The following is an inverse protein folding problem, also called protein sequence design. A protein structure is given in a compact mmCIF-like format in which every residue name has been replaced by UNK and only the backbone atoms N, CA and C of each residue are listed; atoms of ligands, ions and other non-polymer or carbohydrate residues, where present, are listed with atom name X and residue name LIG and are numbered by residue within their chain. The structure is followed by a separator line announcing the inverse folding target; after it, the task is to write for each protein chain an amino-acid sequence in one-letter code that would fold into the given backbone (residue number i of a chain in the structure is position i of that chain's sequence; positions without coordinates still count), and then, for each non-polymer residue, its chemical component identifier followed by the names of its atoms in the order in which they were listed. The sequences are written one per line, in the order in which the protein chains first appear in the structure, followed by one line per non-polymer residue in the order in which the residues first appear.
data_IF_995601881406
#
_entry.id   IF_995601881406
#
_cell.length_a   1.000
_cell.length_b   1.000
_cell.length_c   1.000
_cell.angle_alpha   90.00
_cell.angle_beta   90.00
_cell.angle_gamma   90.00
#
_symmetry.space_group_name_H-M   'P 1'
#
loop_
_entity.id
_entity.type
_entity.pdbx_description
1 polymer ?
#
# COMPACT_ATOMS: atom_id res chain seq x y z
N UNK A 1 35.46 -5.65 17.44
CA UNK A 1 35.61 -4.37 17.28
C UNK A 1 34.25 -3.21 18.55
N UNK A 2 33.61 -4.50 19.37
CA UNK A 2 32.95 -3.55 20.50
C UNK A 2 33.52 -3.52 21.73
N UNK A 3 34.66 -4.02 22.01
CA UNK A 3 35.38 -3.68 23.05
C UNK A 3 36.22 -1.82 22.50
N UNK A 4 36.55 -1.69 21.55
CA UNK A 4 37.04 -0.34 21.35
C UNK A 4 36.15 0.96 21.53
N UNK A 5 34.97 0.71 21.72
CA UNK A 5 33.80 1.61 21.88
C UNK A 5 33.64 2.12 23.90
N UNK A 6 33.38 1.26 24.45
CA UNK A 6 32.93 1.26 26.04
C UNK A 6 34.11 1.77 26.63
N UNK A 7 35.33 1.68 25.98
CA UNK A 7 36.39 2.58 26.77
C UNK A 7 36.66 4.20 26.35
N UNK A 8 36.08 4.48 25.47
CA UNK A 8 36.14 6.00 25.21
C UNK A 8 34.82 6.59 25.71
N UNK A 9 33.73 6.04 26.30
CA UNK A 9 32.77 6.79 27.55
C UNK A 9 32.75 6.19 28.68
N UNK A 10 33.76 5.70 28.84
CA UNK A 10 34.49 5.65 30.54
C UNK A 10 35.53 6.71 30.59
N UNK A 11 36.17 6.72 29.89
CA UNK A 11 37.46 7.68 29.96
C UNK A 11 36.93 9.55 29.52
N UNK A 12 35.90 9.77 28.94
CA UNK A 12 35.48 10.80 28.98
C UNK A 12 35.04 11.51 29.86
N UNK A 13 34.08 10.42 30.94
CA UNK A 13 33.65 11.46 32.05
C UNK A 13 34.87 11.19 33.59
N UNK A 14 35.90 10.90 33.27
CA UNK A 14 36.90 10.92 34.40
C UNK A 14 38.14 11.79 34.28
N UNK A 15 38.17 12.15 33.09
CA UNK A 15 39.33 13.38 32.49
C UNK A 15 39.35 14.69 32.27
N UNK A 16 37.68 15.04 32.13
CA UNK A 16 37.69 16.40 31.89
C UNK A 16 37.77 17.26 32.95
N UNK A 17 38.25 16.90 34.45
CA UNK A 17 38.76 17.67 35.48
C UNK A 17 40.25 18.57 35.44
N UNK A 18 41.14 17.25 34.84
CA UNK A 18 42.57 17.35 35.10
C UNK A 18 43.47 17.92 34.01
N UNK A 19 42.78 18.28 32.98
CA UNK A 19 43.45 18.56 31.76
C UNK A 19 43.26 20.05 31.32
N UNK A 20 42.15 20.90 31.70
CA UNK A 20 42.20 22.25 31.50
C UNK A 20 43.28 23.80 31.69
N UNK A 21 44.18 22.87 32.52
CA UNK A 21 45.03 23.49 33.52
C UNK A 21 46.58 24.22 32.87
N UNK A 22 46.08 23.52 31.76
CA UNK A 22 48.00 23.12 31.00
C UNK A 22 47.66 24.02 29.59
N UNK A 23 46.76 24.61 28.60
CA UNK A 23 46.99 25.29 27.13
C UNK A 23 46.15 26.14 27.32
N UNK A 24 47.77 27.37 27.60
CA UNK A 24 47.35 28.51 27.60
C UNK A 24 46.69 29.31 25.70
N UNK A 25 47.13 28.78 24.44
CA UNK A 25 47.14 28.83 23.19
C UNK A 25 45.60 28.46 23.05
N UNK A 26 45.08 29.51 22.78
CA UNK A 26 43.53 29.23 22.42
C UNK A 26 43.27 28.67 20.95
N UNK A 27 44.59 28.79 19.99
CA UNK A 27 44.54 28.29 18.53
C UNK A 27 44.28 26.96 18.75
N UNK A 28 44.94 26.29 19.94
CA UNK A 28 45.35 24.47 19.77
C UNK A 28 43.99 23.92 20.59
N UNK A 29 42.98 24.67 21.49
CA UNK A 29 41.85 24.88 21.93
C UNK A 29 40.85 24.50 20.82
N UNK A 30 40.94 25.64 20.11
CA UNK A 30 39.76 25.54 19.33
C UNK A 30 40.04 24.29 17.84
N UNK A 31 41.34 24.21 17.66
CA UNK A 31 41.85 22.66 16.58
C UNK A 31 41.15 21.34 17.25
N UNK A 32 41.61 21.46 18.25
CA UNK A 32 40.59 20.22 19.01
C UNK A 32 39.51 19.81 19.54
N UNK A 33 38.50 21.65 19.42
CA UNK A 33 37.05 21.46 19.53
C UNK A 33 36.60 21.34 18.20
N UNK A 34 37.65 21.30 16.89
CA UNK A 34 36.98 20.84 15.76
C UNK A 34 37.38 20.05 15.46
N UNK A 35 38.62 19.20 15.59
CA UNK A 35 38.72 18.19 14.99
C UNK A 35 37.63 16.99 16.03
N UNK A 36 37.27 17.31 17.33
CA UNK A 36 36.45 16.30 18.20
C UNK A 36 34.78 16.65 17.67
N UNK A 37 34.72 17.99 17.19
CA UNK A 37 33.22 18.30 16.38
C UNK A 37 32.76 17.20 15.50
N UNK A 38 34.54 16.92 14.40
CA UNK A 38 34.33 16.37 13.46
C UNK A 38 34.57 14.78 13.55
N UNK A 39 34.99 14.61 14.76
CA UNK A 39 34.81 13.29 14.58
C UNK A 39 33.78 12.47 15.22
N UNK A 40 32.79 13.55 15.99
CA UNK A 40 32.10 12.86 16.25
C UNK A 40 30.73 13.14 15.27
N UNK A 41 30.86 14.10 14.41
CA UNK A 41 30.11 14.37 13.21
C UNK A 41 29.96 12.74 11.99
N UNK A 42 31.99 12.50 11.80
CA UNK A 42 31.49 10.77 11.35
C UNK A 42 31.60 9.56 12.13
N UNK A 43 31.66 9.44 13.01
CA UNK A 43 31.13 8.70 14.32
C UNK A 43 29.54 9.11 14.22
N UNK A 44 28.49 10.05 14.21
CA UNK A 44 27.43 10.13 13.59
C UNK A 44 26.80 9.59 12.63
N UNK A 45 27.38 9.86 11.24
CA UNK A 45 27.04 9.47 10.11
C UNK A 45 27.34 7.84 9.81
N UNK A 46 28.82 7.43 10.32
CA UNK A 46 28.76 5.74 10.20
C UNK A 46 28.11 5.00 11.40
N UNK A 47 27.60 5.50 12.42
CA UNK A 47 26.37 4.81 13.22
C UNK A 47 25.16 5.05 12.81
N UNK A 48 24.40 5.98 12.05
CA UNK A 48 23.38 6.14 11.09
C UNK A 48 23.39 4.84 9.51
N UNK A 49 25.02 5.07 9.43
CA UNK A 49 24.86 4.28 7.92
C UNK A 49 24.63 2.87 8.37
N UNK A 50 25.08 2.29 8.62
CA UNK A 50 25.08 1.04 9.67
C UNK A 50 23.95 0.74 10.25
N UNK A 51 23.07 1.35 11.05
CA UNK A 51 21.98 1.44 11.58
C UNK A 51 20.68 1.01 10.05
N UNK A 52 21.38 1.80 9.45
CA UNK A 52 19.98 1.30 8.13
C UNK A 52 20.03 0.27 7.24
N UNK A 53 21.56 0.31 7.04
CA UNK A 53 21.98 -1.03 6.65
C UNK A 53 21.63 -1.83 7.05
N UNK A 54 21.70 -1.95 8.42
CA UNK A 54 20.57 -3.38 9.50
C UNK A 54 19.52 -3.22 9.36
N UNK A 55 18.61 -2.46 9.16
CA UNK A 55 17.11 -2.28 8.79
C UNK A 55 16.70 -2.41 7.44
N UNK A 56 17.51 -2.23 6.59
CA UNK A 56 17.47 -2.44 4.91
C UNK A 56 17.17 -4.39 4.94
N UNK A 57 18.40 -4.96 5.30
CA UNK A 57 18.95 -6.48 5.92
C UNK A 57 17.58 -7.18 6.62
N UNK A 58 17.22 -6.82 7.19
CA UNK A 58 16.42 -7.20 7.88
C UNK A 58 14.92 -7.28 7.41
N UNK A 59 14.39 -5.63 6.88
CA UNK A 59 13.23 -5.98 6.15
C UNK A 59 13.95 -6.50 4.73
N UNK A 60 14.89 -7.00 3.90
CA UNK A 60 14.89 -8.22 3.09
C UNK A 60 14.15 -9.36 3.41
N UNK A 61 14.97 -9.77 4.73
CA UNK A 61 14.59 -10.35 5.79
C UNK A 61 13.09 -10.93 6.10
N UNK A 62 12.62 -10.30 6.36
CA UNK A 62 11.19 -10.44 6.65
C UNK A 62 10.29 -10.67 4.61
N UNK A 63 10.44 -9.86 3.87
CA UNK A 63 10.37 -9.91 2.58
C UNK A 63 10.43 -11.53 2.13
N UNK A 64 11.52 -12.20 2.68
CA UNK A 64 12.25 -13.74 1.97
C UNK A 64 11.58 -14.37 2.68
N UNK A 65 11.45 -14.18 3.97
CA UNK A 65 10.29 -14.83 5.32
C UNK A 65 8.90 -15.33 4.30
N UNK A 66 8.31 -14.11 3.96
CA UNK A 66 7.05 -14.39 3.79
C UNK A 66 7.25 -15.22 2.29
N UNK A 67 7.83 -14.65 1.22
CA UNK A 67 8.22 -15.67 0.17
C UNK A 67 8.30 -16.91 0.45
N UNK A 68 9.14 -17.16 1.32
CA UNK A 68 9.34 -18.30 1.71
C UNK A 68 7.97 -19.36 2.02
N UNK A 69 7.24 -18.40 2.80
CA UNK A 69 5.88 -18.99 3.43
C UNK A 69 4.44 -19.41 2.02
N UNK A 70 4.73 -18.37 1.11
CA UNK A 70 3.77 -18.57 0.00
C UNK A 70 4.45 -19.77 -0.67
N UNK A 71 6.01 -20.19 -0.64
CA UNK A 71 6.59 -20.77 -1.94
C UNK A 71 5.96 -22.51 -1.11
N UNK A 72 5.57 -22.25 0.01
CA UNK A 72 5.75 -24.15 0.95
C UNK A 72 3.88 -23.90 1.00
N UNK A 73 3.44 -23.26 0.40
CA UNK A 73 2.11 -23.57 0.24
C UNK A 73 1.37 -24.69 -0.55
N UNK A 74 0.75 -25.64 -0.46
CA UNK A 74 0.14 -26.78 -1.27
C UNK A 74 -0.66 -26.23 -2.43
N UNK A 75 -1.13 -24.69 -2.92
CA UNK A 75 -1.79 -24.49 -3.68
C UNK A 75 -0.58 -23.69 -4.63
N UNK A 76 0.49 -23.82 -4.60
CA UNK A 76 1.81 -22.90 -4.96
C UNK A 76 2.38 -23.79 -6.71
N UNK A 77 2.32 -22.96 -7.70
CA UNK A 77 2.72 -23.50 -8.52
C UNK A 77 3.39 -22.70 -9.38
N UNK A 78 3.97 -22.94 -10.43
CA UNK A 78 5.45 -21.86 -11.33
C UNK A 78 4.99 -21.05 -11.74
N UNK A 79 3.56 -20.42 -12.30
CA UNK A 79 3.10 -19.45 -12.65
C UNK A 79 3.26 -18.48 -11.76
N UNK A 80 3.39 -18.96 -10.34
CA UNK A 80 3.60 -17.56 -9.16
C UNK A 80 5.05 -17.03 -9.21
N UNK A 81 5.69 -17.84 -9.65
CA UNK A 81 6.87 -17.54 -9.16
C UNK A 81 7.68 -15.65 -10.01
N UNK A 82 6.95 -15.63 -10.90
CA UNK A 82 6.95 -13.92 -11.78
C UNK A 82 6.66 -12.94 -10.61
N UNK A 83 5.31 -13.54 -10.01
CA UNK A 83 4.85 -12.49 -8.72
C UNK A 83 5.74 -12.60 -7.73
N UNK A 84 6.37 -13.77 -7.05
CA UNK A 84 6.95 -13.31 -6.11
C UNK A 84 8.11 -12.69 -6.17
N UNK A 85 9.32 -12.87 -7.56
CA UNK A 85 10.52 -12.43 -8.07
C UNK A 85 9.50 -10.54 -7.78
N UNK A 86 8.99 -9.97 -8.50
CA UNK A 86 8.21 -8.82 -7.73
C UNK A 86 8.24 -8.29 -6.84
N UNK A 87 8.21 -9.22 -5.73
CA UNK A 87 7.94 -9.07 -4.12
C UNK A 87 8.96 -9.42 -3.33
N UNK A 88 9.83 -9.64 -4.19
CA UNK A 88 10.92 -10.29 -3.45
C UNK A 88 12.09 -9.45 -2.80
N UNK A 89 12.15 -8.10 -3.14
CA UNK A 89 12.68 -7.16 -2.13
C UNK A 89 11.94 -6.05 -1.66
N UNK A 90 12.34 -5.52 -0.47
CA UNK A 90 11.69 -3.68 -0.46
C UNK A 90 11.70 -3.15 -1.71
N UNK A 91 10.83 -2.38 -1.83
CA UNK A 91 10.52 -1.55 -3.21
C UNK A 91 11.61 -0.61 -3.31
N UNK A 92 12.53 -0.48 -4.59
CA UNK A 92 13.19 0.47 -5.32
C UNK A 92 12.84 1.19 -6.10
N UNK A 93 12.67 2.17 -6.28
CA UNK A 93 12.20 3.06 -7.55
C UNK A 93 13.51 3.08 -8.62
N UNK A 94 14.64 3.24 -8.38
CA UNK A 94 15.75 2.95 -9.13
C UNK A 94 15.41 1.57 -10.15
N UNK A 95 15.20 0.42 -9.22
CA UNK A 95 14.85 -1.08 -10.17
C UNK A 95 13.48 -1.00 -10.50
N UNK A 96 12.81 -0.70 -10.30
CA UNK A 96 11.42 -0.20 -11.04
C UNK A 96 11.87 0.53 -12.15
N UNK A 97 12.18 1.37 -12.50
CA UNK A 97 12.51 2.62 -13.15
C UNK A 97 13.61 1.80 -14.46
N UNK A 98 14.44 1.16 -14.09
CA UNK A 98 15.15 0.28 -15.03
C UNK A 98 13.89 -0.61 -15.53
N UNK A 99 13.30 -1.15 -15.18
CA UNK A 99 12.38 -2.85 -15.46
C UNK A 99 11.33 -2.10 -16.42
N UNK A 100 10.37 -0.85 -16.01
CA UNK A 100 9.39 -0.17 -16.68
C UNK A 100 10.45 1.03 -17.87
N UNK A 101 11.24 0.91 -18.20
CA UNK A 101 11.65 2.21 -18.53
C UNK A 101 11.23 3.48 -18.99
N UNK A 102 10.54 3.87 -18.24
CA UNK A 102 9.57 5.33 -17.51
C UNK A 102 10.16 5.71 -16.06
N UNK A 103 10.13 6.74 -16.46
CA UNK A 103 10.22 8.12 -14.97
C UNK A 103 8.65 7.54 -14.28
N UNK A 104 8.62 7.26 -12.55
CA UNK A 104 8.00 7.11 -12.30
C UNK A 104 7.17 8.52 -11.59
N UNK A 105 5.92 8.05 -11.07
CA UNK A 105 4.96 8.85 -10.29
C UNK A 105 4.55 8.17 -9.24
N UNK A 106 4.96 8.77 -7.73
CA UNK A 106 4.17 8.31 -6.44
C UNK A 106 2.89 8.30 -6.16
N UNK A 107 2.28 7.47 -6.20
CA UNK A 107 0.45 7.63 -5.63
C UNK A 107 0.12 6.77 -4.57
N UNK A 108 -0.26 7.58 -3.41
CA UNK A 108 -0.64 6.75 -2.18
C UNK A 108 -2.12 6.32 -2.18
N UNK A 109 -3.24 5.79 -2.71
CA UNK A 109 -3.94 5.86 -2.67
C UNK A 109 -4.95 5.19 -4.99
N UNK A 110 -5.52 4.53 -4.65
CA UNK A 110 -6.42 3.52 -5.99
C UNK A 110 -6.99 5.00 -6.32
N UNK A 111 -7.16 6.02 -5.50
CA UNK A 111 -7.96 7.49 -6.30
C UNK A 111 -7.16 8.10 -7.46
N UNK A 112 -5.91 8.13 -7.16
CA UNK A 112 -5.21 8.83 -8.02
C UNK A 112 -5.39 7.80 -9.58
N UNK A 113 -5.40 8.90 -10.52
CA UNK A 113 -6.26 7.94 -11.80
C UNK A 113 -4.62 7.46 -12.71
N UNK A 114 -4.67 5.99 -13.09
CA UNK A 114 -3.31 5.73 -13.44
C UNK A 114 -3.65 6.61 -15.02
N UNK A 115 -4.34 6.11 -15.39
CA UNK A 115 -4.62 6.57 -17.03
C UNK A 115 -3.94 7.48 -17.53
N UNK A 116 -4.05 8.62 -16.37
CA UNK A 116 -3.35 10.19 -16.89
C UNK A 116 -2.11 9.74 -16.68
N UNK A 117 -1.46 9.04 -15.66
CA UNK A 117 -0.51 9.10 -15.60
C UNK A 117 0.17 8.61 -16.94
N UNK A 118 -0.04 7.51 -17.05
CA UNK A 118 0.48 6.83 -18.49
C UNK A 118 0.87 7.41 -19.77
N UNK A 119 -0.76 8.31 -20.01
CA UNK A 119 -1.08 9.70 -20.87
C UNK A 119 0.68 10.08 -20.77
N UNK A 120 1.03 10.55 -19.65
CA UNK A 120 2.30 11.62 -20.04
C UNK A 120 3.64 10.96 -20.05
N UNK A 121 3.27 9.31 -20.18
CA UNK A 121 4.93 8.69 -20.33
C UNK A 121 5.20 8.21 -18.95
N UNK A 122 4.36 8.67 -17.71
CA UNK A 122 4.80 8.37 -16.25
C UNK A 122 4.62 7.14 -15.96
N UNK A 123 5.07 6.32 -15.18
CA UNK A 123 4.52 4.81 -14.79
C UNK A 123 4.27 5.43 -13.05
N UNK A 124 3.09 5.45 -12.67
CA UNK A 124 2.60 5.51 -11.41
C UNK A 124 2.63 4.10 -10.41
N UNK A 125 2.94 4.55 -9.41
CA UNK A 125 3.67 3.19 -8.26
C UNK A 125 3.17 3.73 -7.09
N UNK A 126 2.26 2.21 -6.14
CA UNK A 126 1.56 2.76 -5.23
C UNK A 126 2.68 2.64 -4.23
N UNK A 127 2.64 3.50 -3.00
CA UNK A 127 3.74 4.03 -2.14
C UNK A 127 3.40 3.28 -1.05
N UNK A 128 2.00 2.34 -0.71
CA UNK A 128 1.33 1.90 0.76
C UNK A 128 3.14 0.88 1.41
N UNK A 129 2.88 0.84 2.31
CA UNK A 129 4.03 0.19 2.95
C UNK A 129 3.11 -0.73 3.87
N UNK A 130 3.70 -2.28 3.66
CA UNK A 130 3.37 -3.33 4.46
C UNK A 130 4.39 -4.27 5.74
N UNK A 131 5.83 -3.60 5.85
CA UNK A 131 6.43 -4.35 6.83
C UNK A 131 6.37 -3.68 7.99
N UNK A 132 6.78 -4.62 8.43
CA UNK A 132 6.87 -4.91 10.55
C UNK A 132 8.17 -4.05 10.40
N UNK A 133 8.69 -3.88 10.01
CA UNK A 133 10.24 -3.60 10.18
C UNK A 133 10.39 -2.33 10.01
N UNK A 134 10.50 -1.82 8.59
CA UNK A 134 9.90 -0.26 8.64
C UNK A 134 9.01 0.53 9.28
N UNK A 135 8.05 -0.45 9.37
CA UNK A 135 6.99 0.46 10.43
C UNK A 135 7.61 1.15 11.80
N UNK A 136 8.15 -0.05 12.75
CA UNK A 136 8.76 0.69 13.45
C UNK A 136 9.71 1.84 13.88
N UNK A 137 10.67 1.82 12.57
CA UNK A 137 11.39 3.41 12.16
C UNK A 137 10.71 4.69 12.47
N UNK A 138 9.62 4.31 11.55
CA UNK A 138 8.70 5.73 11.71
C UNK A 138 7.76 5.61 13.16
N UNK A 139 7.52 4.85 13.70
CA UNK A 139 6.90 4.87 15.25
C UNK A 139 7.98 6.00 16.40
N UNK A 140 8.90 6.30 16.14
CA UNK A 140 9.89 7.00 16.74
C UNK A 140 9.55 8.42 16.85
N UNK A 141 8.45 8.72 16.21
CA UNK A 141 8.63 10.06 15.63
C UNK A 141 7.04 10.31 15.43
N UNK A 142 6.39 9.34 15.07
CA UNK A 142 5.09 9.74 14.85
C UNK A 142 3.81 8.92 15.32
N UNK A 143 2.61 9.67 15.67
CA UNK A 143 1.72 9.72 16.57
C UNK A 143 1.78 8.08 16.89
N UNK A 144 1.46 7.29 18.35
CA UNK A 144 1.28 5.82 18.61
C UNK A 144 -0.20 5.30 17.52
N UNK A 145 -0.98 6.16 18.07
CA UNK A 145 -1.99 5.92 17.12
C UNK A 145 -2.28 5.93 15.53
N UNK A 146 -0.77 6.36 15.34
CA UNK A 146 -1.52 6.57 13.86
C UNK A 146 -1.12 4.85 12.48
N UNK A 147 -2.03 4.68 11.63
CA UNK A 147 -2.07 3.38 11.53
C UNK A 147 -0.72 2.72 11.22
N UNK A 148 -0.55 1.30 11.35
CA UNK A 148 0.51 0.75 10.33
C UNK A 148 1.24 1.19 9.05
N UNK A 149 0.10 0.67 8.26
CA UNK A 149 0.53 1.24 7.03
C UNK A 149 1.25 2.62 6.56
N UNK A 150 0.33 3.91 6.88
CA UNK A 150 0.76 5.05 7.14
C UNK A 150 2.63 5.22 7.79
N UNK A 151 2.73 4.67 8.96
CA UNK A 151 4.20 4.15 9.65
C UNK A 151 5.25 4.00 8.79
N UNK A 152 4.85 2.11 8.38
CA UNK A 152 5.23 1.77 6.83
C UNK A 152 5.70 2.59 5.58
N UNK A 153 5.00 3.50 5.13
CA UNK A 153 4.96 4.42 4.26
C UNK A 153 6.02 5.03 4.63
N UNK A 154 5.83 5.81 5.53
CA UNK A 154 6.47 6.71 6.12
C UNK A 154 8.56 6.63 6.47
N UNK A 155 8.54 5.24 6.89
CA UNK A 155 9.23 4.67 7.41
C UNK A 155 10.16 4.09 6.20
N UNK A 156 9.89 3.94 5.10
CA UNK A 156 10.20 3.68 3.86
C UNK A 156 10.70 5.02 3.02
N UNK A 157 10.07 5.83 3.20
CA UNK A 157 10.41 7.34 2.72
C UNK A 157 11.66 7.71 3.65
N UNK A 158 11.65 7.20 5.43
CA UNK A 158 13.09 7.87 5.97
C UNK A 158 14.45 6.81 4.86
N UNK A 159 13.96 5.17 4.79
CA UNK A 159 15.06 4.38 4.48
C UNK A 159 15.23 4.98 2.92
N UNK A 160 14.38 5.61 2.24
CA UNK A 160 14.67 6.13 0.82
C UNK A 160 14.42 7.00 0.54
N UNK A 161 15.19 8.04 0.97
CA UNK A 161 14.94 9.69 0.41
C UNK A 161 15.68 9.81 -0.94
N UNK A 162 16.87 9.29 -1.18
CA UNK A 162 17.44 9.83 -2.17
C UNK A 162 16.45 8.71 -3.92
N UNK A 163 15.55 7.39 -3.22
CA UNK A 163 14.35 7.30 -4.08
C UNK A 163 13.37 7.79 -4.21
N UNK A 164 13.06 8.85 -3.58
CA UNK A 164 11.47 9.63 -3.61
C UNK A 164 11.98 10.54 -4.43
N UNK A 165 13.42 11.41 -4.59
CA UNK A 165 13.61 12.45 -5.39
C UNK A 165 13.82 11.52 -6.88
N UNK A 166 13.86 10.25 -6.78
CA UNK A 166 13.28 9.37 -8.46
C UNK A 166 12.23 9.87 -8.95
N UNK A 167 10.67 10.00 -8.18
CA UNK A 167 9.63 10.44 -8.77
C UNK A 167 9.72 11.94 -8.63
N UNK A 168 8.93 12.22 -9.76
CA UNK A 168 8.60 13.10 -10.70
C UNK A 168 7.68 14.29 -10.10
N UNK A 169 7.00 13.23 -9.27
CA UNK A 169 5.80 14.09 -8.63
C UNK A 169 4.94 12.65 -7.92
N UNK A 170 4.92 13.20 -6.10
CA UNK A 170 4.10 12.05 -5.03
C UNK A 170 2.81 12.52 -4.84
N UNK A 171 1.93 11.88 -5.53
CA UNK A 171 0.74 12.75 -5.60
C UNK A 171 -0.38 12.03 -4.26
N UNK A 172 -0.76 12.73 -3.21
CA UNK A 172 -1.61 12.01 -2.06
C UNK A 172 -2.90 12.68 -2.28
N UNK A 173 -4.02 11.64 -2.74
CA UNK A 173 -5.34 12.16 -2.65
C UNK A 173 -5.61 12.00 -1.00
N UNK A 174 -6.28 12.77 -0.49
CA UNK A 174 -6.48 13.43 1.04
C UNK A 174 -7.62 12.60 1.22
N UNK A 175 -7.18 11.44 1.87
CA UNK A 175 -8.42 9.81 2.22
C UNK A 175 -8.60 9.84 3.90
N UNK A 176 -7.62 10.52 4.57
CA UNK A 176 -7.97 10.52 5.78
C UNK A 176 -6.97 11.75 6.52
N UNK A 177 -7.40 12.34 7.89
CA UNK A 177 -6.61 13.25 8.31
C UNK A 177 -5.00 12.96 8.22
N UNK A 178 -4.89 11.83 8.34
CA UNK A 178 -3.38 10.93 8.82
C UNK A 178 -3.02 11.61 7.27
N UNK A 179 -3.31 11.06 6.16
CA UNK A 179 -2.64 11.78 4.81
C UNK A 179 -2.81 13.04 4.64
N UNK A 180 -3.44 14.00 5.44
CA UNK A 180 -3.56 14.94 5.06
C UNK A 180 -2.74 15.70 5.39
N UNK A 181 -2.02 15.37 6.67
CA UNK A 181 -0.99 16.13 7.10
C UNK A 181 0.43 15.49 7.35
N UNK A 182 0.20 14.37 6.73
CA UNK A 182 1.62 13.92 6.02
C UNK A 182 2.63 14.59 5.54
N UNK A 183 2.27 15.20 4.40
CA UNK A 183 3.25 16.40 3.75
C UNK A 183 3.53 17.34 4.46
N UNK A 184 3.08 17.61 5.39
CA UNK A 184 3.89 18.97 6.56
C UNK A 184 5.28 18.30 7.16
N UNK A 185 5.16 16.90 7.14
CA UNK A 185 6.66 16.07 7.62
C UNK A 185 7.62 15.78 6.30
N UNK A 186 6.90 15.47 5.63
CA UNK A 186 7.35 14.73 3.89
C UNK A 186 8.36 15.84 3.49
N UNK A 187 7.19 17.18 3.16
CA UNK A 187 7.77 18.30 2.80
C UNK A 187 9.34 19.08 3.11
N UNK A 188 9.57 18.88 4.08
CA UNK A 188 10.91 18.87 4.94
C UNK A 188 12.13 18.11 4.10
N UNK A 189 11.96 16.90 3.34
CA UNK A 189 12.31 16.23 2.54
C UNK A 189 12.33 16.24 1.53
N UNK A 190 11.26 16.88 0.55
CA UNK A 190 10.98 16.56 -0.52
C UNK A 190 9.75 17.50 -1.06
N UNK A 191 9.95 18.07 -2.05
CA UNK A 191 8.86 19.18 -2.76
C UNK A 191 8.09 18.94 -3.35
N UNK A 192 8.26 17.55 -4.22
CA UNK A 192 7.44 17.02 -5.42
C UNK A 192 5.90 16.20 -5.28
N UNK A 193 5.89 16.82 -3.43
CA UNK A 193 4.64 16.49 -3.18
C UNK A 193 3.24 17.46 -3.26
N UNK A 194 2.14 16.90 -4.03
CA UNK A 194 1.01 16.87 -4.04
C UNK A 194 -0.24 16.59 -3.77
N UNK A 195 -0.95 16.93 -3.23
CA UNK A 195 -2.39 17.15 -2.92
C UNK A 195 -3.21 16.65 -4.04
N UNK A 196 -3.81 15.91 -4.06
CA UNK A 196 -5.62 15.50 -4.97
C UNK A 196 -6.60 15.40 -4.15
N UNK A 197 -7.28 16.59 -4.04
CA UNK A 197 -8.56 17.25 -2.76
C UNK A 197 -9.75 15.96 -3.07
N UNK A 198 -10.03 15.08 -2.33
CA UNK A 198 -10.87 14.25 -2.79
C UNK A 198 -12.24 14.93 -1.68
N UNK A 199 -12.98 15.33 -2.80
CA UNK A 199 -14.50 15.43 -1.89
C UNK A 199 -15.08 14.11 -1.23
N UNK A 200 -15.08 14.19 -0.14
CA UNK A 200 -15.93 13.44 0.48
C UNK A 200 -17.00 12.97 0.28
N UNK A 201 -18.46 14.12 -0.01
CA UNK A 201 -19.64 13.94 -0.46
C UNK A 201 -19.66 13.48 -1.60
N UNK A 202 -19.64 12.58 -2.66
CA UNK A 202 -19.84 12.06 -3.88
C UNK A 202 -21.48 12.32 -4.87
N UNK A 203 -22.40 12.53 -4.21
CA UNK A 203 -23.50 12.10 -4.54
C UNK A 203 -24.38 13.80 -4.85
N UNK A 204 -23.53 14.30 -4.67
CA UNK A 204 -24.16 16.27 -4.84
C UNK A 204 -23.28 16.86 -6.29
N UNK A 205 -23.66 17.06 -7.25
CA UNK A 205 -22.82 18.18 -8.14
C UNK A 205 -21.97 18.73 -8.00
N UNK A 206 -22.24 19.28 -7.06
CA UNK A 206 -21.01 20.29 -6.47
C UNK A 206 -19.33 19.65 -6.32
N UNK A 207 -19.77 18.05 -5.37
CA UNK A 207 -18.64 17.43 -5.29
C UNK A 207 -18.01 16.69 -6.65
N UNK A 208 -18.88 16.51 -7.83
CA UNK A 208 -18.57 15.70 -9.14
C UNK A 208 -17.82 16.56 -9.74
N UNK A 209 -18.13 18.08 -9.44
CA UNK A 209 -17.64 18.90 -10.47
C UNK A 209 -16.13 19.52 -9.78
N UNK A 210 -15.99 19.64 -8.79
CA UNK A 210 -14.95 19.59 -7.93
C UNK A 210 -13.95 18.80 -7.57
N UNK A 211 -14.60 17.77 -8.12
CA UNK A 211 -13.17 16.15 -8.09
C UNK A 211 -12.73 16.41 -9.87
N UNK A 212 -13.88 16.78 -10.72
CA UNK A 212 -13.56 16.90 -12.37
C UNK A 212 -12.49 17.92 -12.27
N UNK A 213 -12.35 19.19 -11.49
CA UNK A 213 -11.75 20.14 -11.36
C UNK A 213 -10.17 19.63 -10.77
N UNK A 214 -10.15 18.87 -9.64
CA UNK A 214 -9.02 18.34 -9.31
C UNK A 214 -8.67 17.39 -10.32
N UNK A 215 -9.19 16.66 -10.96
CA UNK A 215 -8.31 15.71 -12.31
C UNK A 215 -7.64 17.05 -13.42
N UNK A 216 -8.45 18.05 -13.55
CA UNK A 216 -7.96 19.28 -14.41
C UNK A 216 -6.83 19.39 -13.76
N UNK A 217 -6.68 19.96 -12.69
CA UNK A 217 -5.48 20.39 -11.92
C UNK A 217 -4.44 19.44 -12.16
N UNK A 218 -4.50 18.19 -11.33
CA UNK A 218 -3.52 17.08 -12.26
C UNK A 218 -3.49 16.94 -13.31
N UNK A 219 -3.66 16.92 -14.23
CA UNK A 219 -3.36 17.08 -15.56
C UNK A 219 -2.24 18.01 -15.89
N UNK A 220 -3.08 19.32 -15.27
CA UNK A 220 -2.25 20.64 -15.48
C UNK A 220 -0.52 20.64 -15.24
N UNK A 221 -0.81 19.92 -13.73
CA UNK A 221 0.71 19.38 -12.73
C UNK A 221 1.26 18.46 -13.67
N UNK A 222 0.51 17.35 -14.32
CA UNK A 222 1.59 16.61 -14.98
C UNK A 222 2.16 17.01 -16.39
N UNK A 223 1.20 18.28 -16.84
CA UNK A 223 2.21 19.14 -17.72
C UNK A 223 3.07 19.60 -17.81
N UNK A 224 3.35 20.22 -16.29
CA UNK A 224 4.19 21.20 -16.25
C UNK A 224 5.20 20.53 -15.78
N UNK A 225 5.18 19.29 -15.31
CA UNK A 225 5.91 18.48 -14.81
C UNK A 225 6.70 17.81 -15.54
N UNK A 226 6.37 17.20 -16.71
CA UNK A 226 6.55 16.59 -18.13
C UNK A 226 7.29 17.42 -19.14
N UNK A 227 6.96 19.06 -19.38
CA UNK A 227 7.04 19.69 -20.26
C UNK A 227 6.18 19.40 -21.52
N UNK A 228 5.01 18.56 -21.27
CA UNK A 228 4.49 17.78 -22.34
C UNK A 228 2.68 18.59 -22.23
N UNK A 229 2.19 18.89 -23.21
CA UNK A 229 0.51 18.73 -23.56
C UNK A 229 0.33 17.50 -23.83
N UNK A 230 -0.90 17.27 -22.90
CA UNK A 230 -1.96 16.01 -23.16
C UNK A 230 -1.99 15.80 -24.55
N UNK A 231 -2.14 14.92 -25.02
CA UNK A 231 -2.78 14.36 -26.36
C UNK A 231 -3.85 13.24 -26.19
N UNK A 232 -5.27 13.53 -26.85
CA UNK A 232 -6.18 12.81 -26.37
C UNK A 232 -6.22 11.49 -26.94
N UNK A 233 -5.00 11.07 -27.89
CA UNK A 233 -5.29 9.67 -28.22
C UNK A 233 -4.00 8.94 -27.36
N UNK A 234 -3.19 9.53 -26.85
CA UNK A 234 -2.29 8.80 -25.37
C UNK A 234 -3.07 8.54 -24.59
N UNK A 235 -4.25 9.95 -24.39
CA UNK A 235 -5.19 9.27 -23.07
C UNK A 235 -5.60 7.95 -23.55
N UNK A 236 -6.67 8.46 -24.94
CA UNK A 236 -7.45 6.91 -25.12
C UNK A 236 -6.64 5.85 -24.90
N UNK A 237 -5.45 5.47 -25.73
CA UNK A 237 -4.57 4.86 -25.28
C UNK A 237 -4.65 4.31 -24.48
N UNK A 238 -3.85 4.69 -23.41
CA UNK A 238 -3.99 4.47 -21.88
C UNK A 238 -4.89 4.50 -21.07
N UNK A 239 -6.48 5.06 -21.32
CA UNK A 239 -7.61 3.92 -21.21
C UNK A 239 -7.73 2.70 -21.36
N UNK A 240 -7.73 2.23 -22.58
CA UNK A 240 -7.82 0.99 -23.32
C UNK A 240 -6.80 -0.01 -22.87
N UNK A 241 -5.75 0.37 -22.47
CA UNK A 241 -4.85 -0.31 -21.96
C UNK A 241 -5.07 -0.67 -20.01
N UNK A 242 -5.38 -0.03 -19.55
CA UNK A 242 -6.19 0.13 -17.95
C UNK A 242 -7.43 -0.68 -18.35
N UNK A 243 -8.20 -0.50 -19.41
CA UNK A 243 -9.75 -1.90 -19.36
C UNK A 243 -9.43 -2.77 -19.90
N UNK A 244 -8.10 -3.14 -20.52
CA UNK A 244 -7.93 -4.50 -20.83
C UNK A 244 -7.35 -5.23 -19.82
N UNK A 245 -6.52 -4.52 -18.30
CA UNK A 245 -6.14 -5.18 -17.08
C UNK A 245 -7.66 -4.88 -16.57
N UNK A 246 -8.30 -4.46 -16.34
CA UNK A 246 -9.83 -4.75 -15.74
C UNK A 246 -10.57 -5.75 -15.84
N UNK A 247 -10.62 -5.99 -17.31
CA UNK A 247 -11.55 -7.12 -17.90
C UNK A 247 -10.38 -8.84 -16.82
N UNK A 248 -9.22 -8.41 -17.39
CA UNK A 248 -8.44 -9.64 -16.49
C UNK A 248 -8.68 -9.92 -15.60
N UNK A 249 -8.80 -8.90 -14.51
CA UNK A 249 -8.64 -8.73 -13.34
C UNK A 249 -10.18 -9.75 -13.10
N UNK A 250 -11.27 -8.90 -13.67
CA UNK A 250 -12.73 -9.49 -13.16
C UNK A 250 -12.53 -11.10 -13.59
N UNK A 251 -11.78 -11.42 -14.75
CA UNK A 251 -11.64 -12.95 -15.23
C UNK A 251 -11.12 -13.93 -13.47
N UNK A 252 -10.04 -13.17 -12.89
CA UNK A 252 -8.93 -13.44 -12.00
C UNK A 252 -10.32 -13.53 -10.87
N UNK A 253 -10.97 -12.62 -10.32
CA UNK A 253 -12.04 -12.36 -9.67
C UNK A 253 -13.12 -13.46 -9.44
N UNK A 254 -13.33 -13.85 -10.76
CA UNK A 254 -14.17 -14.67 -10.85
C UNK A 254 -13.92 -16.27 -10.18
N UNK A 255 -12.66 -16.22 -11.09
CA UNK A 255 -11.89 -17.57 -10.09
C UNK A 255 -12.08 -17.51 -9.24
N UNK A 256 -11.46 -16.99 -8.28
CA UNK A 256 -11.50 -16.42 -6.59
C UNK A 256 -12.94 -16.86 -6.63
N UNK A 257 -13.74 -16.38 -6.75
CA UNK A 257 -15.37 -16.54 -6.53
C UNK A 257 -15.59 -17.68 -6.35
N UNK A 258 -15.29 -18.70 -6.96
CA UNK A 258 -15.54 -20.01 -7.49
C UNK A 258 -14.75 -20.59 -6.59
N UNK A 259 -13.91 -20.46 -5.86
CA UNK A 259 -12.79 -21.08 -5.22
C UNK A 259 -11.77 -21.81 -5.81
N UNK A 260 -11.06 -21.52 -6.78
CA UNK A 260 -10.03 -22.06 -7.65
C UNK A 260 -9.20 -21.33 -7.22
N UNK A 261 -9.13 -20.46 -6.72
CA UNK A 261 -7.88 -19.14 -6.32
C UNK A 261 -7.88 -18.62 -4.86
N UNK A 262 -7.27 -18.44 -4.01
CA UNK A 262 -6.68 -18.74 -2.64
C UNK A 262 -6.97 -16.89 -2.52
N UNK A 263 -7.49 -16.47 -1.38
CA UNK A 263 -7.14 -14.84 -1.01
C UNK A 263 -6.38 -14.49 -0.90
N UNK A 264 -5.20 -15.27 -0.78
CA UNK A 264 -3.99 -15.21 0.04
C UNK A 264 -3.06 -15.34 -1.31
N UNK A 265 -3.10 -15.64 -2.42
CA UNK A 265 -2.66 -15.83 -3.72
C UNK A 265 -2.86 -14.38 -4.62
N UNK A 266 -4.75 -14.33 -4.57
CA UNK A 266 -4.58 -12.95 -5.33
C UNK A 266 -4.27 -11.79 -4.60
N UNK A 267 -4.30 -11.88 -3.62
CA UNK A 267 -3.76 -11.09 -2.67
C UNK A 267 -2.33 -10.25 -3.02
N UNK A 268 -1.69 -11.72 -3.10
CA UNK A 268 -0.35 -11.55 -3.49
C UNK A 268 -0.40 -11.31 -4.82
N UNK A 269 -0.49 -11.79 -6.15
CA UNK A 269 -0.51 -10.95 -7.32
C UNK A 269 -1.27 -9.57 -7.89
N UNK A 270 -2.08 -8.89 -7.03
CA UNK A 270 -2.75 -7.84 -7.23
C UNK A 270 -1.64 -7.04 -6.43
N UNK A 271 -1.31 -7.31 -5.91
CA UNK A 271 0.38 -6.23 -4.71
C UNK A 271 1.02 -5.83 -5.17
N UNK A 272 1.15 -6.87 -6.75
CA UNK A 272 2.22 -7.00 -7.76
C UNK A 272 2.05 -5.83 -9.08
N UNK A 273 0.45 -5.37 -8.68
CA UNK A 273 0.66 -4.48 -9.69
C UNK A 273 0.94 -3.09 -9.48
N UNK A 274 1.61 -2.48 -11.20
CA UNK A 274 2.40 -1.16 -11.15
C UNK A 274 3.79 -1.53 -10.53
N UNK A 275 3.80 -2.99 -10.34
CA UNK A 275 6.10 -3.26 -10.41
C UNK A 275 6.19 -3.55 -11.44
N UNK A 276 5.56 -3.51 -12.81
CA UNK A 276 6.30 -4.19 -13.66
C UNK A 276 5.32 -3.39 -14.77
N UNK A 277 5.64 -3.66 -16.27
CA UNK A 277 5.24 -2.81 -17.39
C UNK A 277 3.58 -3.91 -17.33
N UNK A 278 2.78 -2.74 -17.72
CA UNK A 278 1.33 -3.71 -17.35
C UNK A 278 1.06 -4.45 -18.25
N UNK A 279 1.67 -4.40 -19.52
CA UNK A 279 1.41 -5.66 -20.51
C UNK A 279 2.32 -7.31 -20.27
N UNK A 280 3.47 -6.73 -20.06
CA UNK A 280 3.94 -7.57 -18.89
C UNK A 280 3.49 -8.32 -18.31
N UNK A 281 3.04 -7.81 -16.81
CA UNK A 281 2.36 -8.06 -16.00
C UNK A 281 0.60 -9.12 -16.17
N UNK A 282 -0.03 -8.35 -17.08
CA UNK A 282 -1.13 -9.06 -17.75
C UNK A 282 -0.89 -10.13 -18.61
N UNK A 283 -0.09 -10.47 -19.05
CA UNK A 283 0.15 -11.93 -19.79
C UNK A 283 0.42 -12.70 -18.84
N UNK A 284 0.92 -12.97 -17.99
CA UNK A 284 1.40 -13.56 -16.30
C UNK A 284 0.30 -13.54 -15.85
N UNK A 285 -0.85 -12.94 -15.99
CA UNK A 285 -2.00 -12.58 -14.70
C UNK A 285 -2.70 -13.42 -15.74
N UNK A 286 -2.32 -13.71 -17.20
CA UNK A 286 -3.91 -14.48 -18.16
C UNK A 286 -3.04 -16.15 -18.06
N UNK A 287 -1.53 -16.31 -17.54
CA UNK A 287 -0.98 -17.39 -17.79
C UNK A 287 -1.96 -18.28 -16.54
N UNK A 288 -1.92 -17.42 -15.42
CA UNK A 288 -2.52 -17.83 -14.05
C UNK A 288 -3.62 -18.20 -14.25
N UNK A 289 -4.83 -17.38 -14.95
CA UNK A 289 -6.33 -17.74 -15.21
C UNK A 289 -5.98 -18.97 -16.14
N UNK A 290 -5.42 -19.09 -17.12
CA UNK A 290 -5.52 -20.37 -17.85
C UNK A 290 -5.31 -21.69 -16.93
N UNK A 291 -4.47 -21.62 -16.19
CA UNK A 291 -3.75 -22.73 -15.52
C UNK A 291 -4.64 -23.03 -14.33
N UNK A 292 -5.41 -22.11 -13.58
CA UNK A 292 -6.64 -22.10 -12.82
C UNK A 292 -7.89 -22.76 -13.10
N UNK A 293 -8.13 -22.46 -14.60
CA UNK A 293 -9.28 -22.93 -15.08
C UNK A 293 -9.69 -24.57 -15.24
N UNK A 294 -8.35 -24.75 -15.66
CA UNK A 294 -8.14 -26.23 -15.77
C UNK A 294 -8.03 -27.37 -14.49
N UNK A 295 -8.38 -26.40 -13.48
CA UNK A 295 -8.26 -26.75 -12.24
C UNK A 295 -9.60 -27.21 -11.56
N UNK A 296 -9.83 -28.03 -11.04
CA UNK A 296 -10.93 -28.16 -10.24
C UNK A 296 -11.69 -27.42 -9.27
N UNK A 297 -12.79 -26.88 -9.09
CA UNK A 297 -13.44 -26.17 -7.96
C UNK A 297 -13.51 -26.71 -6.91
N UNK A 298 -12.83 -26.48 -5.62
CA UNK A 298 -12.50 -26.98 -4.67
C UNK A 298 -14.28 -26.60 -3.68
N UNK A 299 -15.18 -27.70 -3.64
CA UNK A 299 -15.93 -27.23 -2.72
C UNK A 299 -15.88 -26.84 -0.78
N UNK A 300 -16.34 -25.98 -0.50
CA UNK A 300 -15.82 -25.58 1.15
C UNK A 300 -16.94 -24.60 1.13
N UNK A 301 -17.66 -25.39 2.30
CA UNK A 301 -18.80 -24.63 2.85
C UNK A 301 -18.53 -23.27 3.75
N UNK A 302 -17.07 -23.21 4.21
CA UNK A 302 -17.00 -21.78 5.05
C UNK A 302 -16.23 -21.03 4.65
N UNK A 303 -17.79 -20.46 3.74
CA UNK A 303 -16.95 -19.07 2.68
C UNK A 303 -16.94 -17.81 3.71
N UNK A 304 -16.49 -17.08 3.34
CA UNK A 304 -16.14 -15.69 3.86
C UNK A 304 -16.06 -14.24 3.11
N UNK A 305 -16.29 -13.01 2.84
CA UNK A 305 -15.88 -12.03 2.53
C UNK A 305 -14.88 -11.08 3.71
N UNK A 306 -14.01 -10.96 2.77
CA UNK A 306 -12.94 -9.81 3.83
C UNK A 306 -13.01 -8.19 3.14
N UNK A 307 -13.50 -7.78 4.33
CA UNK A 307 -14.07 -6.17 4.13
C UNK A 307 -12.57 -5.38 4.90
N UNK A 308 -12.56 -4.38 4.24
CA UNK A 308 -11.90 -3.07 5.59
C UNK A 308 -10.60 -2.38 5.56
N UNK A 309 -9.69 -2.58 6.06
CA UNK A 309 -8.27 -1.94 5.81
C UNK A 309 -7.32 -2.88 4.72
N UNK A 310 -6.37 -2.27 4.51
CA UNK A 310 -5.96 -2.57 3.12
C UNK A 310 -4.79 -3.71 3.85
N UNK A 311 -4.82 -5.12 2.84
CA UNK A 311 -3.42 -5.61 3.10
C UNK A 311 -2.69 -5.63 2.17
N UNK A 312 -1.39 -5.01 2.94
CA UNK A 312 -0.03 -4.75 1.95
C UNK A 312 0.88 -5.70 2.26
N UNK A 313 1.59 -6.50 0.99
CA UNK A 313 3.15 -7.16 1.29
C UNK A 313 3.97 -6.64 2.49
N UNK A 314 4.82 -7.01 2.73
CA UNK A 314 4.69 -8.73 3.12
C UNK A 314 3.94 -9.10 4.09
N UNK A 315 3.04 -8.64 4.68
CA UNK A 315 2.31 -8.66 5.64
C UNK A 315 0.80 -9.12 5.07
N UNK A 316 0.54 -10.38 5.23
CA UNK A 316 -0.57 -11.40 4.47
C UNK A 316 -1.24 -12.33 5.68
N UNK A 317 -0.80 -11.60 7.00
CA UNK A 317 -1.04 -12.27 8.15
C UNK A 317 -2.40 -12.82 8.39
N UNK A 318 -3.51 -11.72 8.05
CA UNK A 318 -4.77 -11.86 8.24
C UNK A 318 -5.40 -12.86 7.27
N UNK A 319 -4.66 -12.82 6.17
CA UNK A 319 -5.47 -13.80 4.93
C UNK A 319 -5.14 -15.32 5.03
N UNK A 320 -3.43 -15.92 5.83
CA UNK A 320 -3.01 -16.76 5.80
C UNK A 320 -4.12 -17.46 7.61
N UNK A 321 -3.88 -16.83 8.28
CA UNK A 321 -5.03 -17.09 9.92
C UNK A 321 -6.20 -17.27 9.30
N UNK A 322 -6.93 -16.91 8.45
CA UNK A 322 -8.20 -17.05 7.98
C UNK A 322 -7.80 -18.51 7.16
N UNK A 323 -7.10 -18.97 6.47
CA UNK A 323 -7.29 -20.08 5.53
C UNK A 323 -6.73 -21.18 6.28
N UNK A 324 -5.38 -20.49 7.44
CA UNK A 324 -5.04 -21.41 8.44
C UNK A 324 -6.21 -22.78 9.44
N UNK A 325 -6.92 -21.43 9.24
CA UNK A 325 -8.41 -21.46 10.32
C UNK A 325 -9.58 -22.42 9.36
N UNK A 326 -9.00 -22.84 8.16
CA UNK A 326 -9.96 -23.88 7.20
C UNK A 326 -11.05 -22.96 6.98
N UNK A 327 -11.16 -21.66 7.06
CA UNK A 327 -12.11 -20.65 5.85
C UNK A 327 -11.67 -20.08 4.87
N UNK A 328 -12.43 -20.03 3.81
CA UNK A 328 -11.99 -19.96 2.39
C UNK A 328 -12.46 -18.14 2.11
N UNK A 329 -11.45 -17.55 1.79
CA UNK A 329 -12.05 -15.80 1.06
C UNK A 329 -12.47 -16.33 0.04
N UNK A 330 -13.83 -15.99 -0.38
CA UNK A 330 -14.24 -16.47 -1.48
C UNK A 330 -14.70 -14.73 -1.78
N UNK A 331 -14.69 -13.93 -1.25
CA UNK A 331 -14.47 -12.47 -2.54
C UNK A 331 -13.90 -11.57 -0.94
N UNK A 332 -13.69 -10.14 -1.81
CA UNK A 332 -13.21 -9.15 -0.79
C UNK A 332 -13.90 -7.53 -0.88
N UNK A 333 -13.43 -6.32 -0.12
CA UNK A 333 -13.63 -4.96 -0.79
C UNK A 333 -12.16 -4.35 -0.39
N UNK A 334 -11.01 -5.12 -0.25
CA UNK A 334 -9.52 -4.47 -0.26
C UNK A 334 -9.27 -3.70 -1.08
N UNK A 335 -8.49 -2.45 -1.20
CA UNK A 335 -8.20 -1.44 -1.89
C UNK A 335 -6.89 -2.42 -2.80
N UNK A 336 -6.12 -3.21 -1.60
CA UNK A 336 -5.31 -3.59 -2.24
C UNK A 336 -5.55 -5.03 -2.92
N UNK A 337 -6.26 -5.32 -2.87
CA UNK A 337 -6.95 -7.11 -3.64
C UNK A 337 -8.11 -6.15 -4.98
N UNK A 338 -9.24 -6.96 -4.60
CA UNK A 338 -10.84 -6.82 -5.91
C UNK A 338 -11.08 -5.59 -6.01
N UNK A 339 -11.11 -4.61 -5.38
CA UNK A 339 -11.39 -3.07 -4.95
C UNK A 339 -9.73 -2.28 -5.59
N UNK A 340 -8.89 -2.63 -6.14
CA UNK A 340 -7.14 -2.18 -7.01
C UNK A 340 -7.98 -1.47 -8.15
N UNK A 341 -9.17 -2.07 -8.53
CA UNK A 341 -9.60 -1.36 -9.67
C UNK A 341 -11.21 -1.46 -9.66
N UNK A 342 -11.79 -0.32 -9.40
CA UNK A 342 -12.85 -0.51 -9.17
C UNK A 342 -14.02 -0.11 -10.53
N UNK A 343 -13.94 -0.58 -11.43
CA UNK A 343 -14.75 -1.05 -12.64
C UNK A 343 -14.18 -0.09 -13.55
N UNK A 344 -15.05 -0.33 -15.11
CA UNK A 344 -14.24 0.32 -16.22
C UNK A 344 -14.59 1.72 -16.26
N UNK A 345 -14.06 2.59 -17.56
CA UNK A 345 -14.18 3.25 -17.87
C UNK A 345 -14.99 3.81 -19.07
N UNK A 346 -16.11 4.08 -19.11
CA UNK A 346 -17.04 4.23 -20.09
C UNK A 346 -17.18 6.16 -20.38
N UNK A 347 -17.03 5.77 -22.01
CA UNK A 347 -17.71 7.18 -22.76
C UNK A 347 -17.79 7.41 -23.76
N UNK A 348 -18.69 7.84 -24.04
CA UNK A 348 -18.60 8.35 -25.45
C UNK A 348 -18.62 9.54 -26.41
N UNK A 349 -18.02 10.53 -25.57
CA UNK A 349 -17.02 11.68 -26.36
C UNK A 349 -15.48 11.58 -25.89
N UNK A 350 -15.13 10.58 -27.00
CA UNK A 350 -13.44 11.36 -27.22
C UNK A 350 -12.65 12.33 -27.04
N UNK A 351 -13.13 13.94 -27.02
CA UNK A 351 -12.77 14.75 -26.50
C UNK A 351 -11.50 14.68 -25.32
N UNK A 352 -10.42 15.23 -25.32
CA UNK A 352 -10.19 15.53 -24.14
C UNK A 352 -11.04 15.85 -22.57
N UNK A 353 -11.83 16.49 -22.83
CA UNK A 353 -12.68 16.76 -21.69
C UNK A 353 -13.89 15.43 -21.04
N UNK A 354 -14.28 14.58 -22.49
CA UNK A 354 -15.34 13.54 -22.22
C UNK A 354 -14.40 12.72 -21.30
N UNK A 355 -13.12 12.47 -21.95
CA UNK A 355 -12.14 11.37 -21.43
C UNK A 355 -12.03 11.86 -20.05
N UNK A 356 -11.56 13.18 -19.98
CA UNK A 356 -11.22 13.03 -18.47
C UNK A 356 -12.35 13.10 -17.30
N UNK A 357 -13.55 14.15 -17.57
CA UNK A 357 -15.15 13.18 -17.10
C UNK A 357 -15.19 11.70 -16.60
N UNK A 358 -14.99 11.17 -17.85
CA UNK A 358 -15.16 9.55 -17.77
C UNK A 358 -14.28 9.05 -16.33
N UNK A 359 -13.16 9.58 -16.69
CA UNK A 359 -12.14 9.08 -15.77
C UNK A 359 -12.99 9.80 -14.18
N UNK A 360 -12.50 11.06 -14.16
CA UNK A 360 -13.33 11.92 -12.59
C UNK A 360 -14.24 10.80 -12.56
N UNK A 361 -15.58 10.33 -13.21
CA UNK A 361 -16.67 9.73 -12.36
C UNK A 361 -16.28 8.28 -11.90
N UNK A 362 -15.00 7.39 -13.06
CA UNK A 362 -14.68 6.32 -12.49
C UNK A 362 -13.97 6.39 -11.08
N UNK A 363 -13.29 7.24 -10.77
CA UNK A 363 -12.05 7.08 -9.37
C UNK A 363 -13.14 7.87 -8.32
N UNK A 364 -14.23 8.80 -8.41
CA UNK A 364 -15.00 9.49 -7.26
C UNK A 364 -16.19 8.46 -7.30
N UNK A 365 -17.48 8.70 -7.97
CA UNK A 365 -18.56 8.00 -8.03
C UNK A 365 -18.05 6.67 -8.02
N UNK A 366 -17.47 5.93 -8.80
CA UNK A 366 -17.25 4.31 -8.59
C UNK A 366 -17.27 3.69 -7.45
N UNK A 367 -16.08 4.59 -6.81
CA UNK A 367 -15.47 4.46 -6.03
C UNK A 367 -16.30 3.94 -4.28
N UNK A 368 -15.69 2.83 -3.55
CA UNK A 368 -16.62 2.66 -1.99
C UNK A 368 -15.72 2.47 -1.18
N UNK A 369 -15.30 3.82 -0.95
CA UNK A 369 -13.72 3.78 0.29
C UNK A 369 -14.57 4.56 1.65
N UNK A 370 -14.35 4.11 2.93
CA UNK A 370 -14.57 5.03 4.09
C UNK A 370 -14.22 6.10 4.19
N UNK A 371 -13.85 6.42 3.33
CA UNK A 371 -13.39 8.30 3.28
C UNK A 371 -14.74 9.34 2.78
N UNK A 372 -15.31 8.43 2.29
CA UNK A 372 -16.96 9.21 1.80
C UNK A 372 -18.17 9.28 3.26
N UNK A 373 -18.39 10.25 2.86
CA UNK A 373 -19.50 10.24 4.28
C UNK A 373 -20.71 9.13 4.20
N UNK A 374 -21.13 8.44 2.26
CA UNK A 374 -21.91 7.82 2.65
C UNK A 374 -21.64 6.68 1.27
N UNK A 375 -21.78 5.53 2.28
CA UNK A 375 -20.96 4.09 1.84
C UNK A 375 -22.25 3.16 1.62
N UNK A 376 -23.69 3.35 1.85
CA UNK A 376 -24.32 2.46 1.45
C UNK A 376 -24.21 1.13 0.07
N UNK A 377 -23.80 1.96 -0.69
CA UNK A 377 -23.36 1.04 -1.78
C UNK A 377 -22.45 -0.15 -1.70
N UNK A 378 -21.45 0.40 -0.84
CA UNK A 378 -20.45 -0.37 -0.05
C UNK A 378 -21.37 -1.44 0.76
N UNK A 379 -22.15 -1.91 1.45
CA UNK A 379 -22.56 -2.27 2.07
C UNK A 379 -23.74 -3.25 1.47
N UNK A 380 -24.30 -2.78 0.44
CA UNK A 380 -25.07 -3.03 -0.69
C UNK A 380 -24.57 -4.05 -1.81
N UNK A 381 -23.05 -3.78 -1.72
CA UNK A 381 -22.39 -4.98 -2.77
C UNK A 381 -21.90 -5.96 -1.87
N UNK A 382 -21.53 -5.92 -0.62
CA UNK A 382 -21.37 -7.08 0.39
C UNK A 382 -22.06 -7.87 0.38
N UNK A 383 -23.40 -6.95 0.45
CA UNK A 383 -24.85 -8.42 0.97
C UNK A 383 -24.91 -9.13 -0.69
N UNK A 384 -24.92 -8.18 -1.77
CA UNK A 384 -24.71 -8.94 -3.47
C UNK A 384 -24.52 -9.79 -3.36
N UNK A 385 -22.86 -9.97 -3.35
CA UNK A 385 -22.05 -10.44 -3.20
C UNK A 385 -21.94 -11.65 -2.60
N UNK A 386 -22.29 -11.91 -1.08
CA UNK A 386 -22.42 -12.84 -0.36
C UNK A 386 -23.85 -13.61 -0.89
N UNK A 387 -24.76 -13.26 -1.21
CA UNK A 387 -26.18 -13.94 -1.42
C UNK A 387 -25.74 -14.61 -2.71
N UNK A 388 -24.88 -14.35 -3.91
CA UNK A 388 -24.65 -14.51 -5.14
C UNK A 388 -23.67 -15.54 -4.90
N UNK A 389 -22.87 -15.83 -4.36
CA UNK A 389 -21.46 -16.43 -3.97
C UNK A 389 -21.39 -17.53 -2.39
N UNK A 390 -22.73 -17.76 -2.13
CA UNK A 390 -23.06 -18.30 -0.93
C UNK A 390 -21.90 -17.78 0.34
N UNK A 391 -22.00 -16.96 0.87
CA UNK A 391 -21.15 -16.28 1.55
C UNK A 391 -21.52 -16.25 2.94
N UNK A 392 -21.39 -16.97 4.30
CA UNK A 392 -21.98 -16.78 5.33
C UNK A 392 -21.86 -15.70 6.22
N UNK A 393 -20.44 -15.34 6.16
CA UNK A 393 -19.78 -14.36 6.88
C UNK A 393 -18.97 -13.50 6.42
N UNK A 394 -18.49 -12.28 6.90
CA UNK A 394 -17.37 -11.24 6.79
C UNK A 394 -16.54 -11.21 8.26
N UNK A 395 -15.61 -10.84 7.57
CA UNK A 395 -14.47 -10.77 8.08
C UNK A 395 -13.87 -9.06 8.22
N UNK A 396 -13.54 -8.36 9.10
CA UNK A 396 -13.79 -7.21 9.18
C UNK A 396 -12.19 -6.89 9.14
N UNK A 397 -11.28 -6.68 8.74
CA UNK A 397 -9.82 -6.57 8.59
C UNK A 397 -10.01 -4.89 9.43
N UNK A 398 -9.61 -4.89 10.55
CA UNK A 398 -9.19 -3.12 10.85
C UNK A 398 -7.43 -3.01 11.30
N UNK A 399 -6.89 -2.74 11.00
CA UNK A 399 -5.65 -1.82 11.20
C UNK A 399 -5.67 -0.82 12.29
N UNK A 400 -4.97 -1.32 13.58
CA UNK A 400 -4.68 0.07 14.59
C UNK A 400 -4.56 1.15 14.11
N UNK A 401 -5.47 2.11 14.54
CA UNK A 401 -5.76 4.01 14.01
C UNK A 401 -6.24 3.77 13.20
N UNK A 402 -7.13 2.76 11.68
CA UNK A 402 -7.56 3.34 11.22
C UNK A 402 -9.09 3.87 11.65
N UNK A 403 -9.58 5.49 11.80
CA UNK A 403 -10.15 5.79 12.72
C UNK A 403 -11.31 5.30 10.80
N UNK A 404 -11.10 5.90 10.23
CA UNK A 404 -12.48 5.38 8.82
C UNK A 404 -13.15 4.29 8.91
N UNK A 405 -12.17 3.29 8.54
CA UNK A 405 -12.37 1.97 8.73
C UNK A 405 -12.88 1.52 10.13
N UNK A 406 -12.81 1.79 11.39
CA UNK A 406 -13.12 1.50 12.39
C UNK A 406 -14.63 2.17 13.11
N UNK A 407 -15.07 3.42 12.58
CA UNK A 407 -16.09 3.96 12.49
C UNK A 407 -17.47 2.95 11.29
N UNK A 408 -16.98 3.10 10.43
CA UNK A 408 -17.91 2.22 9.51
C UNK A 408 -18.07 1.18 9.76
N UNK A 409 -17.12 0.08 10.69
CA UNK A 409 -17.42 -1.48 10.80
C UNK A 409 -18.51 -1.33 12.12
N UNK A 410 -19.00 -0.23 12.42
CA UNK A 410 -20.32 -0.68 13.36
C UNK A 410 -21.79 -0.01 12.51
N UNK A 411 -21.45 0.40 11.38
CA UNK A 411 -22.44 0.62 10.34
C UNK A 411 -22.95 -0.55 9.51
N UNK A 412 -21.59 -1.25 9.50
CA UNK A 412 -21.71 -2.41 8.38
C UNK A 412 -22.15 -3.64 9.10
N UNK A 413 -21.61 -3.73 10.39
CA UNK A 413 -22.05 -5.04 11.35
C UNK A 413 -23.41 -4.71 11.18
N UNK A 414 -23.66 -3.98 11.68
CA UNK A 414 -25.70 -4.19 12.20
C UNK A 414 -26.52 -4.03 10.88
N UNK A 415 -25.95 -3.69 9.23
CA UNK A 415 -26.55 -3.83 7.96
C UNK A 415 -25.98 -5.03 7.87
N UNK A 416 -24.97 -6.06 8.03
CA UNK A 416 -24.99 -7.11 7.80
C UNK A 416 -26.04 -8.30 8.61
N UNK A 417 -26.22 -7.93 9.77
CA UNK A 417 -26.82 -8.51 10.81
C UNK A 417 -28.13 -8.79 10.63
N UNK A 418 -28.72 -7.19 9.80
CA UNK A 418 -29.91 -7.03 9.67
C UNK A 418 -30.34 -8.05 8.27
N UNK A 419 -29.19 -8.68 7.31
CA UNK A 419 -29.13 -9.49 6.60
C UNK A 419 -28.73 -11.08 6.91
N UNK A 420 -28.87 -11.39 8.19
CA UNK A 420 -28.58 -12.68 8.63
C UNK A 420 -27.13 -13.05 8.42
N UNK A 421 -26.20 -12.58 7.71
CA UNK A 421 -24.88 -12.89 7.99
C UNK A 421 -23.88 -12.34 8.87
N UNK A 422 -22.89 -13.43 9.46
CA UNK A 422 -21.83 -13.43 10.62
C UNK A 422 -21.02 -12.51 10.17
N UNK A 423 -20.60 -11.64 11.49
CA UNK A 423 -19.58 -10.53 11.11
C UNK A 423 -18.42 -10.64 12.43
N UNK A 424 -17.29 -10.79 12.08
CA UNK A 424 -16.11 -10.54 12.85
C UNK A 424 -15.55 -9.19 12.95
N UNK A 425 -15.11 -8.48 13.71
CA UNK A 425 -14.06 -7.45 13.46
C UNK A 425 -12.85 -8.28 14.21
N UNK A 426 -12.02 -7.86 13.23
CA UNK A 426 -10.09 -7.85 13.58
C UNK A 426 -9.49 -7.06 13.68
N UNK A 427 -9.13 -6.47 14.86
CA UNK A 427 -8.16 -5.44 15.16
C UNK A 427 -6.86 -5.87 14.94
N UNK A 428 -6.10 -5.68 14.76
CA UNK A 428 -4.55 -6.14 14.40
C UNK A 428 -3.56 -4.85 13.51
N UNK A 429 -2.52 -4.97 13.77
CA UNK A 429 -1.39 -4.37 13.35
C UNK A 429 -0.13 -5.21 12.41
N UNK A 430 0.64 -4.62 12.04
CA UNK A 430 2.24 -6.19 11.35
C UNK A 430 2.83 -6.62 12.24
N UNK A 431 2.85 -6.17 13.61
CA UNK A 431 3.59 -7.51 14.46
C UNK A 431 3.02 -8.78 13.94
N UNK A 432 3.39 -10.02 14.45
CA UNK A 432 3.11 -11.57 14.46
C UNK A 432 2.73 -11.70 16.36
N UNK A 433 2.65 -10.86 17.12
CA UNK A 433 2.44 -11.17 18.84
C UNK A 433 0.73 -11.64 18.70
N UNK A 434 0.39 -11.20 17.53
CA UNK A 434 -1.11 -11.61 18.28
C UNK A 434 -1.90 -12.57 17.55
N UNK A 435 -1.15 -13.34 16.11
CA UNK A 435 -1.62 -14.09 15.56
C UNK A 435 -2.54 -15.43 16.00
N UNK A 436 -1.89 -16.19 17.20
CA UNK A 436 -2.35 -16.94 18.09
C UNK A 436 -3.86 -16.56 18.21
N UNK A 437 -4.15 -15.48 18.98
CA UNK A 437 -5.62 -14.90 19.36
C UNK A 437 -6.14 -14.63 18.18
N UNK A 438 -5.58 -14.16 17.17
CA UNK A 438 -6.30 -14.51 15.94
C UNK A 438 -6.98 -15.40 15.41
N UNK A 439 -5.81 -16.33 15.31
CA UNK A 439 -6.58 -17.61 15.18
C UNK A 439 -7.37 -18.31 15.94
N UNK A 440 -7.38 -17.97 17.38
CA UNK A 440 -8.58 -18.75 18.17
C UNK A 440 -9.90 -18.07 17.99
N UNK A 441 -9.75 -16.78 17.44
CA UNK A 441 -10.97 -16.25 17.47
C UNK A 441 -11.85 -16.27 16.36
N UNK A 442 -10.75 -16.41 14.99
CA UNK A 442 -10.95 -17.26 13.33
C UNK A 442 -11.50 -18.78 13.90
N UNK A 443 -11.22 -19.99 14.43
CA UNK A 443 -11.48 -21.14 14.78
C UNK A 443 -12.71 -21.17 15.21
N UNK A 444 -13.01 -19.85 16.05
CA UNK A 444 -14.29 -19.78 17.03
C UNK A 444 -15.43 -19.39 16.13
N UNK A 445 -14.99 -18.40 15.56
CA UNK A 445 -15.99 -17.84 14.55
C UNK A 445 -16.45 -18.39 13.02
N UNK A 446 -15.35 -19.77 12.80
CA UNK A 446 -15.31 -21.08 11.49
C UNK A 446 -17.32 -21.45 12.38
N UNK A 447 -17.40 -21.82 14.16
CA UNK A 447 -18.65 -22.97 14.61
C UNK A 447 -19.64 -22.07 14.16
N UNK A 448 -19.96 -20.52 13.50
CA UNK A 448 -21.09 -19.93 13.52
C UNK A 448 -21.48 -19.76 12.29
N UNK A 449 -19.88 -20.23 11.02
CA UNK A 449 -21.15 -19.96 9.99
C UNK A 449 -21.67 -21.41 9.52
#
# INVERSE_FOLDING_TARGET
MGIFFCFVEQSAQSKEKGFLVACKDKAKIQLIGWVTQKVNSIGMILCNTLRTMSILQKTEEEYLQEIAILKNRDDFFGEYEYFLQLLASPFSAQKLQARVNKQLAGIFCIQAPFELFDAFDLHPVKLCGGSHTVQRLAASYLPVLMCPMLKSFMGNFDLQQESFADYKAVVLPTTCDWVVKLPEIMRQEADNIHYLELPHLKETEKSQNRWLEEIFCLKQLLEQITGQKLKPKKLQDSINKVMNVWVILDELTKLKRRGQLSGVWYTAITNTFMLDKLEVWTEHVTKIIEKLQQQKIQENDNRVFVAGSPVIFPNLKLLQLIEQAGIKVAADDICSSERIMPGGIIYNDTSEYGMLRAIAERYHKACVCPTFADNSRRVNNIIATAKEFNIKGVIFNLLKGCHPYDIEAITIERKLKEHGLKFIKIETDYGKEDSQNILTRLEAFKQTL
#
